data_IF_906319868689
#
_entry.id   IF_906319868689
#
_cell.length_a   1.000
_cell.length_b   1.000
_cell.length_c   1.000
_cell.angle_alpha   90.00
_cell.angle_beta   90.00
_cell.angle_gamma   90.00
#
_symmetry.space_group_name_H-M   'P 1'
#
loop_
_entity.id
_entity.type
_entity.pdbx_description
1 polymer ?
#
# COMPACT_ATOMS: atom_id res chain seq x y z
N UNK A 1 17.99 -48.73 33.17
CA UNK A 1 19.12 -47.66 32.57
C UNK A 1 19.41 -47.73 31.05
N UNK A 2 18.67 -47.47 30.41
CA UNK A 2 18.93 -46.85 29.05
C UNK A 2 19.68 -46.13 28.45
N UNK A 3 21.17 -45.96 28.00
CA UNK A 3 22.11 -45.45 27.51
C UNK A 3 21.97 -44.68 26.43
N UNK A 4 21.54 -43.66 26.53
CA UNK A 4 21.27 -42.73 24.48
C UNK A 4 22.82 -41.92 24.62
N UNK A 5 23.31 -42.35 23.42
CA UNK A 5 24.38 -42.24 22.77
C UNK A 5 23.95 -40.67 22.19
N UNK A 6 25.13 -39.45 22.74
CA UNK A 6 24.93 -38.24 21.87
C UNK A 6 25.64 -38.17 20.74
N UNK A 7 25.01 -38.23 19.62
CA UNK A 7 25.06 -37.50 18.26
C UNK A 7 25.40 -36.38 18.33
N UNK A 8 26.81 -35.51 17.69
CA UNK A 8 26.59 -34.66 17.38
C UNK A 8 26.47 -34.53 16.20
N UNK A 9 25.53 -33.39 15.36
CA UNK A 9 24.80 -32.87 14.26
C UNK A 9 26.20 -31.06 14.45
N UNK A 10 26.83 -30.61 13.74
CA UNK A 10 27.27 -29.86 13.69
C UNK A 10 26.60 -28.82 12.40
N UNK A 11 26.28 -27.84 12.78
CA UNK A 11 26.36 -26.56 10.91
C UNK A 11 24.43 -26.33 11.14
N UNK A 12 24.01 -25.22 11.43
CA UNK A 12 22.84 -24.57 10.79
C UNK A 12 23.41 -23.08 11.92
N UNK A 13 23.16 -21.80 10.94
CA UNK A 13 22.47 -21.40 9.21
C UNK A 13 23.18 -19.98 8.46
N UNK A 14 23.81 -20.16 7.85
CA UNK A 14 24.12 -18.86 7.05
C UNK A 14 23.21 -17.56 7.56
N UNK A 15 23.63 -16.54 8.65
CA UNK A 15 23.27 -15.26 8.46
C UNK A 15 22.27 -15.18 7.34
N UNK A 16 21.29 -14.85 6.88
CA UNK A 16 20.29 -14.36 6.12
C UNK A 16 20.49 -12.36 6.26
N UNK A 17 21.02 -12.06 5.25
CA UNK A 17 20.90 -10.44 5.04
C UNK A 17 19.30 -10.42 5.31
N UNK A 18 18.90 -9.48 6.17
CA UNK A 18 17.33 -8.88 5.93
C UNK A 18 18.05 -7.92 4.47
N UNK A 19 17.45 -9.20 3.36
CA UNK A 19 16.82 -8.26 2.27
C UNK A 19 15.72 -7.72 2.50
N UNK A 20 15.68 -6.48 2.98
CA UNK A 20 14.37 -5.50 2.95
C UNK A 20 13.73 -5.77 1.55
N UNK A 21 12.81 -6.30 1.27
CA UNK A 21 12.16 -6.45 0.55
C UNK A 21 11.09 -5.11 0.10
N UNK A 22 11.94 -4.34 -0.77
CA UNK A 22 11.80 -3.04 -1.36
C UNK A 22 10.66 -3.67 -2.69
N UNK A 23 9.21 -3.78 -1.95
CA UNK A 23 8.32 -4.24 -2.99
C UNK A 23 8.69 -3.70 -3.98
N UNK A 24 8.51 -4.36 -5.55
CA UNK A 24 8.98 -4.21 -6.54
C UNK A 24 8.13 -2.81 -7.12
N UNK A 25 8.45 -1.93 -7.28
CA UNK A 25 7.69 -0.67 -7.66
C UNK A 25 7.03 -0.64 -8.66
N UNK A 26 5.34 -1.14 -8.52
CA UNK A 26 4.37 -1.11 -9.68
C UNK A 26 4.59 0.02 -10.38
N UNK A 27 4.30 -0.47 -11.66
CA UNK A 27 4.12 0.68 -12.91
C UNK A 27 3.14 1.51 -12.50
N UNK A 28 3.04 2.85 -12.19
CA UNK A 28 2.06 3.62 -11.84
C UNK A 28 0.83 3.85 -13.01
N UNK A 29 -0.21 3.34 -12.35
CA UNK A 29 -1.22 3.02 -13.07
C UNK A 29 -2.14 4.49 -13.14
N UNK A 30 -2.80 4.83 -14.35
CA UNK A 30 -4.04 5.62 -14.32
C UNK A 30 -4.85 5.77 -13.52
N UNK A 31 -5.16 6.87 -12.83
CA UNK A 31 -6.39 7.18 -12.08
C UNK A 31 -7.28 6.26 -12.21
N UNK A 32 -8.46 5.86 -13.18
CA UNK A 32 -9.13 5.28 -13.61
C UNK A 32 -9.09 3.66 -12.84
N UNK A 33 -7.65 3.23 -13.37
CA UNK A 33 -6.99 1.44 -13.05
C UNK A 33 -6.61 1.46 -11.62
N UNK A 34 -6.25 2.51 -10.77
CA UNK A 34 -5.78 2.94 -9.13
C UNK A 34 -7.57 2.65 -8.48
N UNK A 35 -8.37 3.18 -9.21
CA UNK A 35 -9.65 3.61 -8.25
C UNK A 35 -10.16 1.80 -8.64
N UNK A 36 -10.61 1.55 -9.59
CA UNK A 36 -10.87 0.32 -9.89
C UNK A 36 -10.37 -1.16 -8.98
N UNK A 37 -9.45 -0.94 -8.83
CA UNK A 37 -8.49 -1.78 -7.68
C UNK A 37 -8.87 -1.34 -6.37
N UNK A 38 -8.88 0.22 -6.06
CA UNK A 38 -9.54 0.44 -4.94
C UNK A 38 -10.98 0.01 -4.34
N UNK A 39 -11.38 0.15 -5.30
CA UNK A 39 -13.36 -0.14 -5.21
C UNK A 39 -13.04 -1.88 -4.76
N UNK A 40 -12.14 -2.59 -5.61
CA UNK A 40 -12.50 -4.47 -5.42
C UNK A 40 -11.83 -4.43 -4.55
N UNK A 41 -11.33 -3.88 -3.60
CA UNK A 41 -10.82 -4.13 -1.96
C UNK A 41 -11.50 -3.33 -1.36
N UNK A 42 -12.84 -2.53 -1.55
CA UNK A 42 -13.41 -1.78 -0.50
C UNK A 42 -15.28 -2.23 -0.39
N UNK A 43 -15.61 -2.88 0.66
CA UNK A 43 -16.93 -3.07 0.31
C UNK A 43 -18.05 -1.94 0.26
N UNK A 44 -17.54 -1.24 0.60
CA UNK A 44 -18.63 0.25 0.64
C UNK A 44 -18.50 0.83 -0.62
N UNK A 45 -19.24 0.71 -1.63
CA UNK A 45 -19.61 1.39 -2.94
C UNK A 45 -19.25 2.37 -3.85
N UNK A 46 -19.22 1.72 -4.59
CA UNK A 46 -19.26 3.05 -6.39
C UNK A 46 -19.25 4.19 -6.09
N UNK A 47 -19.81 4.95 -5.79
CA UNK A 47 -20.27 6.59 -5.76
C UNK A 47 -19.05 7.06 -4.79
N UNK A 48 -18.39 6.10 -3.91
CA UNK A 48 -17.16 6.77 -3.30
C UNK A 48 -15.90 7.25 -4.64
N UNK A 49 -15.78 6.52 -4.91
CA UNK A 49 -14.46 6.31 -5.69
C UNK A 49 -14.49 6.96 -6.84
N UNK A 50 -16.34 7.35 -7.67
CA UNK A 50 -16.20 8.35 -8.44
C UNK A 50 -15.86 9.79 -8.42
N UNK A 51 -16.37 10.41 -6.95
CA UNK A 51 -16.34 11.26 -6.35
C UNK A 51 -15.09 11.93 -6.67
N UNK A 52 -14.20 11.26 -6.39
CA UNK A 52 -12.42 11.10 -5.01
C UNK A 52 -11.92 11.36 -6.64
N UNK A 53 -12.43 10.61 -7.41
CA UNK A 53 -11.54 10.44 -9.03
C UNK A 53 -11.54 11.95 -9.88
N UNK A 54 -12.81 12.03 -9.94
CA UNK A 54 -12.90 13.73 -10.24
C UNK A 54 -11.88 14.81 -9.85
N UNK A 55 -11.93 14.96 -8.36
CA UNK A 55 -11.36 15.94 -7.41
C UNK A 55 -9.76 15.58 -7.60
N UNK A 56 -9.46 14.34 -8.06
CA UNK A 56 -7.74 14.35 -8.49
C UNK A 56 -7.34 14.62 -9.73
N UNK A 57 -8.37 14.77 -10.56
CA UNK A 57 -8.12 14.86 -12.09
C UNK A 57 -8.41 16.08 -12.06
N UNK A 58 -9.16 16.91 -11.68
CA UNK A 58 -9.20 18.46 -11.65
C UNK A 58 -8.03 19.02 -10.72
N UNK A 59 -7.71 18.50 -10.00
CA UNK A 59 -6.52 18.81 -9.31
C UNK A 59 -4.96 18.22 -9.37
N UNK A 60 -5.19 17.65 -11.03
CA UNK A 60 -3.87 17.45 -11.55
C UNK A 60 -3.08 16.00 -10.91
N UNK A 61 -3.63 15.54 -9.94
CA UNK A 61 -3.06 14.63 -8.84
C UNK A 61 -2.64 13.46 -9.51
N UNK A 62 -1.38 13.29 -9.64
CA UNK A 62 -1.44 11.41 -9.94
C UNK A 62 -1.32 10.35 -9.58
N UNK A 63 -1.23 9.15 -9.43
CA UNK A 63 -1.34 7.84 -8.37
C UNK A 63 0.03 7.93 -7.63
N UNK A 64 1.04 8.36 -7.92
CA UNK A 64 2.19 8.41 -7.35
C UNK A 64 2.32 9.53 -6.07
N UNK A 65 1.79 10.23 -6.61
CA UNK A 65 1.70 11.32 -5.37
C UNK A 65 0.77 11.71 -4.45
N UNK A 66 -0.22 10.77 -4.56
CA UNK A 66 -1.35 10.34 -3.13
C UNK A 66 -0.63 9.96 -2.71
N UNK A 67 0.41 9.43 -2.40
CA UNK A 67 1.01 8.74 -0.95
C UNK A 67 1.91 9.90 -0.30
N UNK A 68 2.16 10.93 -1.33
CA UNK A 68 2.80 12.32 -0.66
C UNK A 68 1.87 13.60 0.23
N UNK A 69 0.73 12.96 0.11
CA UNK A 69 -0.36 14.03 0.22
C UNK A 69 -0.51 13.98 1.56
N UNK A 70 -0.30 14.89 2.61
CA UNK A 70 -0.38 15.59 3.57
C UNK A 70 -1.83 15.51 4.35
N UNK A 71 -2.25 15.57 5.58
CA UNK A 71 -3.64 15.44 5.94
C UNK A 71 -4.15 16.83 5.51
N UNK A 72 -3.40 17.72 5.37
CA UNK A 72 -3.93 19.37 4.90
C UNK A 72 -4.45 19.22 3.99
N UNK A 73 -3.37 18.65 3.40
CA UNK A 73 -3.77 18.25 1.31
C UNK A 73 -5.52 17.74 1.41
N UNK A 74 -5.34 16.78 2.05
CA UNK A 74 -6.67 15.63 1.67
C UNK A 74 -7.71 16.70 2.26
N UNK A 75 -7.45 17.62 3.39
CA UNK A 75 -9.02 18.35 3.94
C UNK A 75 -8.89 18.98 2.91
N UNK A 76 -8.13 20.26 2.29
CA UNK A 76 -8.20 21.19 0.98
C UNK A 76 -9.44 20.61 -0.07
N UNK A 77 -8.93 18.45 -0.19
CA UNK A 77 -9.93 18.10 -1.25
C UNK A 77 -10.88 17.72 -0.84
N UNK A 78 -11.36 18.10 0.21
CA UNK A 78 -12.78 17.81 0.88
C UNK A 78 -12.96 16.09 1.68
N UNK A 79 -11.54 15.70 1.64
CA UNK A 79 -11.39 14.25 2.26
C UNK A 79 -11.38 14.77 3.39
N UNK A 80 -12.67 14.42 4.70
CA UNK A 80 -12.32 14.64 5.91
C UNK A 80 -12.34 13.17 6.74
N UNK A 81 -12.66 12.01 5.79
CA UNK A 81 -12.55 10.72 6.60
C UNK A 81 -11.02 10.69 7.22
N UNK A 82 -10.46 10.33 7.84
CA UNK A 82 -9.33 9.59 8.35
C UNK A 82 -9.29 8.14 7.64
N UNK A 83 -10.06 7.00 7.54
CA UNK A 83 -10.00 6.26 6.85
C UNK A 83 -9.89 5.99 5.61
N UNK A 84 -10.18 6.79 5.24
CA UNK A 84 -10.17 7.24 3.53
C UNK A 84 -8.43 7.93 3.41
N UNK A 85 -7.95 8.65 3.71
CA UNK A 85 -6.79 9.36 4.01
C UNK A 85 -5.57 8.06 4.29
N UNK A 86 -6.12 7.19 5.09
CA UNK A 86 -5.26 5.47 5.20
C UNK A 86 -5.25 5.20 3.53
N UNK A 87 -6.75 4.72 3.64
CA UNK A 87 -7.20 3.45 2.65
C UNK A 87 -6.22 3.92 1.11
N UNK A 88 -6.16 5.22 0.66
CA UNK A 88 -5.33 5.92 -0.01
C UNK A 88 -3.70 6.20 -0.44
N UNK A 89 -3.44 6.35 0.95
CA UNK A 89 -2.13 6.47 1.38
C UNK A 89 -1.52 4.66 1.08
N UNK A 90 -1.81 3.73 1.87
CA UNK A 90 -1.89 2.27 1.52
C UNK A 90 -1.72 1.83 0.12
N UNK A 91 -2.77 2.13 -0.73
CA UNK A 91 -2.59 1.88 -1.75
C UNK A 91 -2.27 2.30 -2.86
N UNK A 92 -1.47 3.78 -2.67
CA UNK A 92 -0.84 4.84 -3.39
C UNK A 92 0.89 3.95 -2.89
N UNK A 93 0.69 3.24 -2.14
CA UNK A 93 2.14 3.09 -1.47
C UNK A 93 3.01 2.48 -2.11
N UNK A 94 2.47 0.98 -3.23
CA UNK A 94 3.09 0.62 -4.01
C UNK A 94 3.57 1.31 -5.51
N UNK A 95 3.18 2.67 -5.34
CA UNK A 95 3.36 3.40 -7.03
C UNK A 95 4.30 4.67 -6.79
N UNK A 96 5.01 4.67 -5.10
CA UNK A 96 6.08 5.80 -4.50
C UNK A 96 7.55 5.40 -5.37
#
# INVERSE_FOLDING_TARGET
>A
MFSFMHNAITNNSPNLPSNILSSPRQPVPSLDEFFIKLDESSEDGEEFTTKFKDIFKEEQISVNQIYDLTDMEFDKLGMNKIGWCKAFRVAAKCYK
#
